data_IF_279687797251
#
_entry.id   IF_279687797251
#
_cell.length_a   1.000
_cell.length_b   1.000
_cell.length_c   1.000
_cell.angle_alpha   90.00
_cell.angle_beta   90.00
_cell.angle_gamma   90.00
#
_symmetry.space_group_name_H-M   'P 1'
#
loop_
_entity.id
_entity.type
_entity.pdbx_description
1 polymer ?
#
# COMPACT_ATOMS: atom_id res chain seq x y z
N UNK A 1 -34.73 -35.17 36.08
CA UNK A 1 -34.06 -33.94 35.71
C UNK A 1 -32.82 -33.78 35.27
N UNK A 2 -33.05 -32.73 33.83
CA UNK A 2 -32.73 -33.02 32.89
C UNK A 2 -31.89 -31.65 32.54
N UNK A 3 -30.56 -31.46 32.51
CA UNK A 3 -30.14 -30.16 32.59
C UNK A 3 -29.93 -30.08 30.90
N UNK A 4 -29.71 -28.56 30.45
CA UNK A 4 -29.79 -28.54 28.99
C UNK A 4 -28.50 -27.97 28.83
N UNK A 5 -27.85 -28.43 28.17
CA UNK A 5 -26.57 -28.44 27.59
C UNK A 5 -26.27 -26.83 26.74
N UNK A 6 -26.27 -25.90 27.49
CA UNK A 6 -25.42 -24.75 27.24
C UNK A 6 -24.61 -24.97 25.83
N UNK A 7 -24.96 -25.05 24.61
CA UNK A 7 -23.97 -24.71 23.92
C UNK A 7 -23.62 -23.55 23.53
N UNK A 8 -22.62 -22.96 24.10
CA UNK A 8 -21.74 -21.76 23.90
C UNK A 8 -21.89 -21.80 22.34
N UNK A 9 -22.19 -20.98 21.57
CA UNK A 9 -21.56 -21.13 20.05
C UNK A 9 -20.76 -20.13 20.47
N UNK A 10 -19.22 -20.70 20.08
CA UNK A 10 -17.93 -19.47 19.55
C UNK A 10 -18.32 -19.36 18.47
N UNK A 11 -18.73 -17.94 18.60
CA UNK A 11 -18.79 -16.98 17.45
C UNK A 11 -17.43 -16.41 17.61
N UNK A 12 -16.27 -17.36 16.34
CA UNK A 12 -15.24 -16.94 16.02
C UNK A 12 -15.52 -16.20 15.04
N UNK A 13 -15.42 -15.25 14.81
CA UNK A 13 -15.46 -14.30 13.97
C UNK A 13 -13.97 -14.57 13.52
N UNK A 14 -13.81 -15.20 11.93
CA UNK A 14 -13.26 -15.47 11.37
C UNK A 14 -12.80 -13.84 10.50
N UNK A 15 -11.94 -13.30 11.41
CA UNK A 15 -11.44 -12.08 10.75
C UNK A 15 -10.72 -12.30 9.49
N UNK A 16 -10.69 -12.38 8.23
CA UNK A 16 -10.86 -12.28 7.29
C UNK A 16 -9.55 -11.40 6.71
N UNK A 17 -8.53 -11.91 6.03
CA UNK A 17 -7.28 -11.62 5.56
C UNK A 17 -6.94 -12.13 4.30
N UNK A 18 -6.02 -10.48 3.95
CA UNK A 18 -6.07 -11.03 2.42
C UNK A 18 -4.38 -10.33 2.35
N UNK A 19 -3.37 -11.18 1.68
CA UNK A 19 -2.52 -11.22 1.13
C UNK A 19 -2.28 -9.98 -0.30
N UNK A 20 -1.95 -8.90 -0.40
CA UNK A 20 -1.52 -7.58 -1.16
C UNK A 20 0.15 -7.77 -1.62
N UNK A 21 0.14 -8.53 -2.72
CA UNK A 21 1.12 -8.74 -3.68
C UNK A 21 1.35 -7.24 -4.40
N UNK A 22 2.54 -6.25 -4.09
CA UNK A 22 2.66 -5.36 -5.49
C UNK A 22 4.31 -4.97 -5.81
N UNK A 23 4.06 -5.08 -7.29
CA UNK A 23 5.33 -5.04 -8.08
C UNK A 23 5.61 -4.25 -8.95
N UNK A 24 6.57 -2.98 -9.42
CA UNK A 24 6.87 -2.53 -10.19
C UNK A 24 7.98 -2.25 -10.19
N UNK A 25 8.63 -0.92 -11.31
CA UNK A 25 9.68 -0.17 -11.64
C UNK A 25 9.26 1.41 -11.11
N UNK A 26 10.68 1.52 -10.85
CA UNK A 26 10.77 3.44 -10.87
C UNK A 26 12.04 3.72 -11.55
N UNK A 27 11.79 4.56 -12.15
CA UNK A 27 13.00 5.31 -12.68
C UNK A 27 13.03 6.71 -12.35
N UNK A 28 14.04 7.57 -12.00
CA UNK A 28 14.51 8.84 -11.52
C UNK A 28 15.46 9.28 -13.27
N UNK A 29 14.94 10.22 -13.82
CA UNK A 29 15.97 10.96 -15.07
C UNK A 29 16.97 11.45 -14.27
N UNK A 30 16.83 12.06 -12.66
CA UNK A 30 17.92 12.78 -12.71
C UNK A 30 19.21 12.43 -12.12
N UNK A 31 20.37 12.63 -12.33
CA UNK A 31 21.79 12.61 -12.49
C UNK A 31 22.08 12.36 -10.70
N UNK A 32 21.32 11.85 -9.92
CA UNK A 32 21.52 12.08 -8.60
C UNK A 32 21.53 11.08 -7.62
N UNK A 33 22.42 10.67 -6.00
CA UNK A 33 21.96 9.82 -5.46
C UNK A 33 20.53 9.56 -5.32
N UNK A 34 19.79 8.38 -5.71
CA UNK A 34 18.31 7.90 -5.43
C UNK A 34 18.04 7.09 -4.07
N UNK A 35 17.14 7.67 -3.74
CA UNK A 35 16.64 6.89 -2.64
C UNK A 35 14.63 7.69 -2.53
N UNK A 36 14.38 5.99 -2.51
CA UNK A 36 12.59 6.16 -2.24
C UNK A 36 12.58 5.27 -0.87
N UNK A 37 11.08 5.84 -0.06
CA UNK A 37 10.51 5.03 0.43
C UNK A 37 8.76 4.64 -0.03
N UNK A 38 8.76 3.20 0.24
CA UNK A 38 7.52 2.65 -0.77
C UNK A 38 6.62 2.00 0.85
N UNK A 39 5.51 2.88 0.88
CA UNK A 39 4.48 3.19 2.06
C UNK A 39 3.42 1.99 0.92
N UNK A 40 3.16 0.98 1.63
CA UNK A 40 1.43 0.41 1.27
C UNK A 40 0.45 0.74 2.26
N UNK A 41 -0.50 1.69 2.04
CA UNK A 41 -1.88 1.51 3.28
C UNK A 41 -2.76 1.14 2.63
N UNK A 42 -4.33 1.37 3.57
CA UNK A 42 -5.30 0.65 3.50
C UNK A 42 -5.99 2.37 3.81
N UNK A 43 -6.69 2.97 2.57
CA UNK A 43 -6.96 4.19 2.61
C UNK A 43 -8.59 3.55 2.84
N UNK A 44 -9.11 4.14 4.01
CA UNK A 44 -10.80 4.07 3.95
C UNK A 44 -11.29 4.91 3.89
N UNK A 45 -12.54 4.86 3.02
CA UNK A 45 -13.30 5.36 2.82
C UNK A 45 -14.01 6.69 3.56
N UNK A 46 -13.63 6.23 4.56
CA UNK A 46 -14.10 7.63 5.01
C UNK A 46 -13.23 9.09 5.26
N UNK A 47 -11.95 8.83 5.25
CA UNK A 47 -10.63 9.13 5.33
C UNK A 47 -10.28 9.56 7.06
N UNK A 48 -11.33 8.64 7.85
CA UNK A 48 -10.84 9.01 9.36
C UNK A 48 -9.19 8.15 10.07
N UNK A 49 -8.95 7.31 8.95
CA UNK A 49 -7.99 6.49 8.99
C UNK A 49 -7.43 5.48 8.11
N UNK A 50 -6.26 6.04 7.63
CA UNK A 50 -5.09 5.36 6.72
C UNK A 50 -4.45 4.38 7.31
N UNK A 51 -4.72 3.49 7.69
CA UNK A 51 -3.67 2.32 8.13
C UNK A 51 -2.04 1.57 7.21
N UNK A 52 -1.15 2.25 8.13
CA UNK A 52 -0.01 1.72 7.39
C UNK A 52 0.53 0.08 7.39
N UNK A 53 0.05 -0.44 6.15
CA UNK A 53 0.25 -1.76 6.36
C UNK A 53 1.61 -2.40 6.18
N UNK A 54 2.69 -1.38 5.38
CA UNK A 54 3.44 -2.03 5.02
C UNK A 54 5.07 -0.53 4.66
N UNK A 55 6.49 -0.54 4.73
CA UNK A 55 7.07 0.28 4.46
C UNK A 55 7.97 -0.21 4.11
N UNK A 56 8.58 0.11 3.05
CA UNK A 56 10.32 -0.94 2.30
C UNK A 56 10.54 0.38 1.74
N UNK A 57 11.86 0.60 2.33
CA UNK A 57 13.40 1.53 2.05
C UNK A 57 13.99 0.82 0.13
N UNK A 58 14.31 1.38 -0.34
CA UNK A 58 14.85 1.25 -1.32
C UNK A 58 16.09 2.45 -1.84
N UNK A 59 17.33 2.25 -1.62
CA UNK A 59 18.20 3.19 -1.54
C UNK A 59 19.35 2.66 -2.50
N UNK A 60 19.68 3.44 -3.66
CA UNK A 60 20.86 2.68 -4.39
C UNK A 60 21.46 4.29 -5.11
N UNK A 61 22.70 4.36 -5.02
CA UNK A 61 23.47 4.96 -5.78
C UNK A 61 23.90 5.11 -7.11
N UNK A 62 22.62 4.84 -7.63
CA UNK A 62 22.24 4.75 -9.54
C UNK A 62 21.78 5.09 -9.84
N UNK A 63 21.83 6.56 -10.69
CA UNK A 63 21.27 7.83 -11.20
C UNK A 63 21.06 7.08 -12.81
N UNK A 64 19.62 7.54 -13.21
CA UNK A 64 19.23 6.97 -14.38
C UNK A 64 18.94 5.32 -14.89
N UNK A 65 19.26 4.31 -13.51
CA UNK A 65 19.06 3.00 -13.88
C UNK A 65 16.97 2.99 -13.07
N UNK A 66 16.84 2.23 -14.23
CA UNK A 66 15.41 1.55 -13.60
C UNK A 66 15.30 0.74 -11.90
N UNK A 67 14.70 0.98 -11.22
CA UNK A 67 14.72 0.30 -9.58
C UNK A 67 13.49 -0.55 -9.63
N UNK A 68 13.63 -1.67 -9.54
CA UNK A 68 12.45 -2.94 -9.57
C UNK A 68 12.18 -2.80 -7.65
N UNK A 69 10.79 -2.93 -7.58
CA UNK A 69 10.31 -3.28 -6.15
C UNK A 69 9.32 -4.34 -6.23
N UNK A 70 9.14 -4.73 -4.96
CA UNK A 70 8.13 -5.79 -4.60
C UNK A 70 7.74 -5.29 -3.04
N UNK A 71 6.41 -5.29 -2.77
CA UNK A 71 6.09 -5.16 -1.18
C UNK A 71 4.69 -6.36 -1.42
N UNK A 72 4.46 -6.29 0.07
CA UNK A 72 3.82 -7.57 0.16
C UNK A 72 3.27 -6.88 1.74
N UNK A 73 1.62 -7.39 1.95
CA UNK A 73 1.19 -6.79 2.81
C UNK A 73 0.73 -7.92 2.91
N UNK A 74 -0.03 -7.61 4.18
CA UNK A 74 -1.26 -8.23 5.39
C UNK A 74 -2.64 -7.51 6.01
N UNK A 75 -3.52 -7.19 5.20
CA UNK A 75 -4.61 -6.59 5.30
C UNK A 75 -5.50 -7.58 5.97
N UNK A 76 -5.83 -7.19 7.07
CA UNK A 76 -6.90 -7.74 8.31
C UNK A 76 -7.57 -7.06 8.82
N UNK A 77 -8.79 -7.16 9.39
CA UNK A 77 -9.88 -6.43 9.82
C UNK A 77 -10.96 -5.33 8.97
N UNK A 78 -10.94 -5.86 7.70
CA UNK A 78 -11.54 -4.85 7.05
C UNK A 78 -12.62 -4.03 7.88
N UNK A 79 -12.77 -2.71 7.55
CA UNK A 79 -13.44 -2.39 8.72
C UNK A 79 -15.16 -2.55 8.95
N UNK A 80 -15.52 -3.05 9.33
CA UNK A 80 -16.60 -3.77 9.99
C UNK A 80 -18.20 -3.42 9.62
N UNK A 81 -18.49 -4.26 8.42
CA UNK A 81 -20.15 -3.97 8.60
C UNK A 81 -20.77 -2.95 7.22
N UNK A 82 -19.62 -2.09 6.61
CA UNK A 82 -19.72 -0.83 6.15
C UNK A 82 -19.30 -0.80 4.34
N UNK A 83 -18.04 -1.03 4.31
CA UNK A 83 -17.87 -1.84 3.18
C UNK A 83 -16.92 -3.46 3.38
N UNK A 84 -17.37 -4.36 2.17
CA UNK A 84 -16.48 -5.68 2.48
C UNK A 84 -15.32 -5.59 1.43
N UNK A 85 -14.60 -4.18 1.38
CA UNK A 85 -13.51 -4.28 0.52
C UNK A 85 -11.90 -3.88 1.08
N UNK A 86 -10.85 -3.96 0.65
CA UNK A 86 -10.12 -3.11 1.26
C UNK A 86 -9.49 -1.95 -0.08
N UNK A 87 -8.61 -1.30 0.55
CA UNK A 87 -8.32 -0.15 -0.52
C UNK A 87 -7.53 0.35 -0.29
N UNK A 88 -6.43 -0.42 -1.48
CA UNK A 88 -5.13 -0.34 -1.13
C UNK A 88 -4.36 0.38 -2.00
N UNK A 89 -3.56 1.00 -1.19
CA UNK A 89 -2.79 2.81 -1.66
C UNK A 89 -1.63 2.28 -1.71
N UNK A 90 -0.64 2.95 -2.94
CA UNK A 90 1.12 2.67 -2.95
C UNK A 90 1.13 4.53 -2.76
N UNK A 91 1.97 4.64 -1.77
CA UNK A 91 2.80 6.12 -1.99
C UNK A 91 4.51 5.72 -1.75
N UNK A 92 4.79 6.53 -2.87
CA UNK A 92 6.24 6.25 -3.19
C UNK A 92 6.89 7.91 -2.82
N UNK A 93 7.99 8.05 -1.90
CA UNK A 93 8.10 9.03 -1.45
C UNK A 93 9.54 8.92 -1.88
N UNK A 94 10.33 9.38 -2.17
CA UNK A 94 11.66 10.37 -3.25
C UNK A 94 12.26 11.24 -3.34
N UNK A 95 13.59 11.19 -3.45
CA UNK A 95 14.21 12.38 -3.58
C UNK A 95 15.04 12.97 -5.14
N UNK A 96 13.84 12.36 -6.04
CA UNK A 96 14.29 12.45 -7.34
C UNK A 96 13.68 13.80 -7.67
N UNK A 97 14.29 14.88 -7.17
CA UNK A 97 14.22 16.48 -7.44
C UNK A 97 15.44 17.03 -7.97
N UNK A 98 15.17 18.27 -8.76
CA UNK A 98 16.08 18.70 -9.08
C UNK A 98 17.26 19.50 -8.09
N UNK A 99 15.97 19.74 -7.16
CA UNK A 99 16.98 20.30 -6.09
C UNK A 99 17.32 19.11 -5.00
N UNK A 100 18.63 18.74 -4.45
CA UNK A 100 19.60 17.79 -3.28
C UNK A 100 18.15 17.30 -2.38
N UNK A 101 17.63 18.60 -2.07
CA UNK A 101 17.07 18.67 -0.35
C UNK A 101 15.78 18.72 -0.77
N UNK A 102 15.09 18.37 -1.68
CA UNK A 102 13.95 18.17 -2.28
C UNK A 102 13.04 16.50 -1.93
N UNK A 103 12.05 16.46 -1.84
CA UNK A 103 11.36 15.51 -1.31
C UNK A 103 9.81 15.58 -2.35
N UNK A 104 9.93 14.57 -3.19
CA UNK A 104 8.67 14.32 -3.37
C UNK A 104 7.96 12.86 -3.24
N UNK A 105 6.43 13.11 -2.83
CA UNK A 105 5.58 11.62 -3.15
C UNK A 105 4.73 11.69 -4.55
N UNK A 106 4.86 10.09 -4.71
CA UNK A 106 3.79 9.46 -5.69
C UNK A 106 2.99 8.97 -5.72
N UNK A 107 1.39 8.68 -5.76
CA UNK A 107 0.30 8.00 -4.89
C UNK A 107 -0.22 7.10 -6.25
N UNK A 108 -0.58 6.21 -6.14
CA UNK A 108 -1.13 4.87 -6.88
C UNK A 108 -2.22 4.34 -6.05
N UNK A 109 -3.60 4.94 -6.58
CA UNK A 109 -5.04 3.89 -5.78
C UNK A 109 -4.87 2.69 -6.70
N UNK A 110 -5.11 1.49 -6.37
CA UNK A 110 -6.01 0.30 -7.06
C UNK A 110 -7.23 0.27 -6.82
N UNK A 111 -7.94 -0.82 -7.86
CA UNK A 111 -8.96 -1.39 -7.75
C UNK A 111 -8.82 -1.61 -6.16
N UNK A 112 -10.08 -1.76 -5.84
CA UNK A 112 -10.35 -2.29 -4.25
C UNK A 112 -9.88 -3.77 -4.42
N UNK A 113 -10.21 -4.60 -3.45
CA UNK A 113 -9.98 -5.74 -3.02
C UNK A 113 -11.00 -6.51 -2.11
N UNK A 114 -11.78 -7.44 -2.49
CA UNK A 114 -12.73 -8.07 -1.65
C UNK A 114 -12.55 -8.77 -0.64
N UNK A 115 -12.55 -8.22 0.81
CA UNK A 115 -12.17 -9.12 2.06
C UNK A 115 -11.98 -10.58 1.84
N UNK A 116 -12.94 -11.42 1.18
CA UNK A 116 -12.69 -12.67 0.92
C UNK A 116 -11.73 -12.86 0.12
N UNK A 117 -11.12 -12.16 -0.52
CA UNK A 117 -9.92 -12.57 -1.36
C UNK A 117 -9.09 -13.23 -0.81
N UNK A 118 -8.14 -14.36 -1.26
CA UNK A 118 -7.14 -15.05 0.02
C UNK A 118 -6.12 -13.79 -0.87
N UNK A 119 -5.69 -13.67 -2.16
CA UNK A 119 -4.88 -12.69 -2.52
C UNK A 119 -4.95 -12.14 -3.52
N UNK A 120 -4.42 -10.69 -3.17
CA UNK A 120 -4.25 -10.23 -4.75
C UNK A 120 -3.07 -9.81 -5.07
N UNK A 121 -2.77 -9.67 -6.45
CA UNK A 121 -1.28 -8.97 -7.11
C UNK A 121 -1.67 -8.03 -7.80
N UNK A 122 -0.69 -6.65 -7.94
CA UNK A 122 -0.29 -6.09 -8.68
C UNK A 122 0.79 -5.26 -9.08
N UNK A 123 0.91 -5.96 -10.82
CA UNK A 123 1.96 -6.10 -11.32
C UNK A 123 2.51 -5.53 -12.21
N UNK A 124 3.57 -5.40 -13.09
CA UNK A 124 3.86 -4.51 -14.46
C UNK A 124 3.81 -3.13 -14.10
N UNK A 125 3.81 -2.15 -12.50
CA UNK A 125 3.59 -0.91 -12.35
C UNK A 125 4.74 -0.63 -13.09
N UNK A 126 4.20 0.72 -13.27
CA UNK A 126 6.07 1.63 -14.02
C UNK A 126 5.67 3.20 -13.28
N UNK A 127 6.48 3.49 -12.90
CA UNK A 127 6.21 5.13 -12.12
C UNK A 127 7.96 5.62 -12.56
N UNK A 128 7.53 6.33 -13.56
CA UNK A 128 8.25 7.52 -14.07
C UNK A 128 8.15 8.88 -12.52
N UNK A 129 9.18 8.67 -12.16
CA UNK A 129 9.42 10.10 -11.24
C UNK A 129 10.09 11.42 -11.37
N UNK A 130 9.33 12.30 -11.56
CA UNK A 130 9.70 13.78 -12.22
C UNK A 130 10.11 14.67 -10.89
N UNK A 131 10.35 16.09 -10.89
CA UNK A 131 10.73 17.10 -10.44
C UNK A 131 8.66 17.71 -10.02
N UNK A 132 7.99 17.10 -10.11
CA UNK A 132 6.55 17.56 -9.64
C UNK A 132 6.51 16.97 -8.26
N UNK A 133 6.39 17.89 -7.49
CA UNK A 133 5.42 17.65 -6.42
C UNK A 133 4.00 17.50 -6.65
N UNK A 134 3.99 16.03 -6.89
CA UNK A 134 2.39 15.16 -6.86
C UNK A 134 1.38 16.21 -6.27
N UNK A 135 1.02 17.29 -6.29
CA UNK A 135 -0.17 18.28 -5.23
C UNK A 135 -1.50 17.38 -5.23
N UNK A 136 -1.78 16.16 -5.90
CA UNK A 136 -2.77 15.03 -5.61
C UNK A 136 -2.58 14.41 -4.79
N UNK A 137 -2.22 15.20 -3.74
CA UNK A 137 -3.52 14.94 -2.49
C UNK A 137 -4.60 15.18 -2.07
N UNK A 138 -5.27 13.93 -1.93
CA UNK A 138 -7.02 14.04 -1.28
C UNK A 138 -6.69 15.12 -0.26
N UNK A 139 -7.51 16.46 -0.38
CA UNK A 139 -7.26 17.34 1.17
C UNK A 139 -8.43 16.50 1.45
#
# INVERSE_FOLDING_TARGET
>A
MIFPIFSIFLLISLTSSTEIYIQGSMKCNLNSEFRAKIDLIEEDATYLSSDLIKSKFLGTKSSGVSHNFSIKGTFDGGDGVLDNEYEPVLIIHHNCMDNPDGFGNVYRRFKTVPIWTPSANFTGLSFKLDNRLDENLPQ
#
